data_IF_712744767943
#
_entry.id   IF_712744767943
#
_cell.length_a   1.000
_cell.length_b   1.000
_cell.length_c   1.000
_cell.angle_alpha   90.00
_cell.angle_beta   90.00
_cell.angle_gamma   90.00
#
_symmetry.space_group_name_H-M   'P 1'
#
loop_
_entity.id
_entity.type
_entity.pdbx_description
1 polymer ?
#
# COMPACT_ATOMS: atom_id res chain seq x y z
N UNK A 1 32.91 2.73 12.24
CA UNK A 1 31.67 2.02 12.78
C UNK A 1 30.88 1.77 11.54
N UNK A 2 31.32 0.72 10.45
CA UNK A 2 30.77 0.59 8.87
C UNK A 2 30.51 -0.69 8.37
N UNK A 3 31.19 -2.03 9.54
CA UNK A 3 31.00 -3.41 9.48
C UNK A 3 30.27 -3.65 10.31
N UNK A 4 29.56 -3.52 10.88
CA UNK A 4 27.95 -3.97 11.51
C UNK A 4 26.67 -3.96 11.15
N UNK A 5 26.55 -3.32 9.90
CA UNK A 5 25.74 -2.91 9.21
C UNK A 5 25.29 -3.74 8.19
N UNK A 6 26.39 -4.59 7.71
CA UNK A 6 26.07 -5.81 6.61
C UNK A 6 25.36 -6.77 7.28
N UNK A 7 25.98 -7.11 8.44
CA UNK A 7 25.53 -8.53 8.80
C UNK A 7 23.89 -8.37 9.37
N UNK A 8 23.46 -7.52 9.40
CA UNK A 8 21.78 -7.16 10.27
C UNK A 8 21.22 -7.48 8.67
N UNK A 9 21.53 -6.94 7.28
CA UNK A 9 20.31 -7.22 6.27
C UNK A 9 20.31 -8.75 5.94
N UNK A 10 21.33 -9.62 6.65
CA UNK A 10 21.52 -10.50 6.24
C UNK A 10 20.78 -11.61 7.48
N UNK A 11 20.65 -10.90 8.46
CA UNK A 11 19.98 -11.93 9.50
C UNK A 11 18.65 -11.73 9.27
N UNK A 12 17.95 -10.37 8.66
CA UNK A 12 16.54 -10.39 8.31
C UNK A 12 16.50 -11.47 7.11
N UNK A 13 17.17 -11.80 6.05
CA UNK A 13 16.96 -12.98 5.13
C UNK A 13 16.76 -14.08 5.68
N UNK A 14 17.64 -14.23 6.48
CA UNK A 14 17.85 -15.77 6.85
C UNK A 14 16.71 -16.15 7.68
N UNK A 15 16.48 -15.05 8.79
CA UNK A 15 14.91 -15.19 9.64
C UNK A 15 13.82 -15.80 8.83
N UNK A 16 13.48 -14.64 7.82
CA UNK A 16 12.19 -15.36 6.74
C UNK A 16 12.50 -16.18 6.20
N UNK A 17 13.30 -16.50 5.57
CA UNK A 17 13.79 -18.11 4.85
C UNK A 17 13.78 -18.76 5.09
N UNK A 18 14.18 -19.10 6.58
CA UNK A 18 14.50 -19.99 7.74
C UNK A 18 13.13 -20.83 8.19
N UNK A 19 12.43 -20.01 7.98
CA UNK A 19 10.25 -20.53 9.06
C UNK A 19 10.28 -20.95 7.51
N UNK A 20 10.30 -20.14 6.96
CA UNK A 20 9.15 -21.03 5.67
C UNK A 20 9.58 -22.25 4.91
N UNK A 21 11.09 -22.40 5.31
CA UNK A 21 11.49 -23.70 4.49
C UNK A 21 11.38 -24.80 5.58
N UNK A 22 11.53 -24.31 7.00
CA UNK A 22 11.00 -25.26 8.13
C UNK A 22 9.38 -26.25 8.23
N UNK A 23 8.56 -25.39 7.18
CA UNK A 23 7.07 -26.72 7.56
C UNK A 23 6.80 -27.71 6.97
N UNK A 24 8.08 -28.41 6.67
CA UNK A 24 8.34 -29.96 5.93
C UNK A 24 8.51 -30.94 6.66
N UNK A 25 9.40 -30.93 8.15
CA UNK A 25 9.78 -32.02 9.04
C UNK A 25 8.42 -32.20 9.90
N UNK A 26 7.59 -33.41 9.95
CA UNK A 26 6.96 -33.29 11.26
C UNK A 26 8.03 -34.05 12.39
N UNK A 27 8.22 -33.32 13.40
CA UNK A 27 8.38 -34.11 14.63
C UNK A 27 8.56 -33.17 15.83
N UNK A 28 7.18 -33.47 16.74
CA UNK A 28 7.47 -33.49 18.28
C UNK A 28 7.64 -31.51 18.86
N UNK A 29 6.33 -30.76 18.90
CA UNK A 29 6.20 -30.33 20.29
C UNK A 29 4.78 -29.65 20.24
N UNK A 30 3.77 -30.60 21.37
CA UNK A 30 2.61 -29.89 21.66
C UNK A 30 2.40 -28.81 21.66
N UNK A 31 2.05 -27.62 21.30
CA UNK A 31 1.69 -26.28 21.45
C UNK A 31 2.07 -25.20 20.98
N UNK A 32 2.54 -25.67 19.58
CA UNK A 32 3.79 -24.07 19.08
C UNK A 32 3.23 -23.61 17.99
N UNK A 33 1.87 -23.60 17.31
CA UNK A 33 2.03 -23.39 16.27
C UNK A 33 1.17 -22.03 16.32
N UNK A 34 0.43 -21.56 17.51
CA UNK A 34 -0.37 -19.87 17.33
C UNK A 34 1.01 -19.17 18.22
N UNK A 35 2.08 -19.76 18.62
CA UNK A 35 2.97 -19.08 19.54
C UNK A 35 4.30 -18.63 18.68
N UNK A 36 4.53 -19.16 17.72
CA UNK A 36 5.50 -18.89 16.75
C UNK A 36 5.45 -17.97 15.63
N UNK A 37 4.30 -17.57 15.21
CA UNK A 37 3.99 -16.86 14.39
C UNK A 37 3.73 -15.22 15.01
N UNK A 38 3.29 -15.11 16.35
CA UNK A 38 3.26 -14.21 17.21
C UNK A 38 4.45 -13.62 17.80
N UNK A 39 5.52 -14.66 18.20
CA UNK A 39 6.59 -14.47 18.03
C UNK A 39 7.69 -13.78 17.72
N UNK A 40 7.60 -14.33 16.25
CA UNK A 40 8.11 -13.44 14.40
C UNK A 40 7.66 -12.22 14.74
N UNK A 41 6.37 -12.09 15.06
CA UNK A 41 5.68 -10.26 15.04
C UNK A 41 6.04 -9.36 16.02
N UNK A 42 6.59 -10.53 17.23
CA UNK A 42 6.85 -9.52 18.56
C UNK A 42 8.41 -8.97 18.20
N UNK A 43 9.29 -9.32 18.05
CA UNK A 43 10.16 -9.50 17.70
C UNK A 43 10.73 -8.21 16.35
N UNK A 44 9.63 -8.70 15.47
CA UNK A 44 9.55 -7.21 14.17
C UNK A 44 9.25 -6.08 14.97
N UNK A 45 8.35 -5.95 15.61
CA UNK A 45 7.62 -4.58 16.28
C UNK A 45 8.70 -3.89 17.20
N UNK A 46 9.42 -4.87 17.97
CA UNK A 46 10.19 -4.24 18.37
C UNK A 46 11.89 -3.87 18.07
N UNK A 47 11.97 -4.21 16.99
CA UNK A 47 12.86 -4.20 15.80
C UNK A 47 12.96 -2.32 15.37
N UNK A 48 10.82 -2.70 14.76
CA UNK A 48 10.45 -1.56 14.47
C UNK A 48 10.68 -0.30 15.64
N UNK A 49 10.32 -0.31 16.35
CA UNK A 49 10.35 0.60 17.76
C UNK A 49 11.58 0.90 17.63
N UNK A 50 12.66 -0.01 17.73
CA UNK A 50 13.76 0.50 18.30
C UNK A 50 14.24 1.26 16.94
N UNK A 51 14.01 0.62 15.83
CA UNK A 51 14.21 1.96 14.38
C UNK A 51 13.72 2.85 14.06
N UNK A 52 12.39 3.26 14.51
CA UNK A 52 11.85 4.27 14.31
C UNK A 52 11.29 5.15 14.92
N UNK A 53 11.14 4.36 16.38
CA UNK A 53 10.27 5.60 17.41
C UNK A 53 11.29 6.40 18.31
N UNK A 54 12.19 6.51 18.32
CA UNK A 54 13.79 7.83 18.30
C UNK A 54 13.03 8.40 17.59
N UNK A 55 13.15 8.54 16.07
CA UNK A 55 12.57 9.85 15.02
C UNK A 55 11.08 10.16 14.83
N UNK A 56 10.18 9.63 14.83
CA UNK A 56 8.74 9.04 14.73
C UNK A 56 7.71 8.77 16.02
N UNK A 57 7.21 9.46 16.52
CA UNK A 57 6.00 8.69 17.27
C UNK A 57 5.08 8.04 16.85
N UNK A 58 5.22 6.69 16.67
CA UNK A 58 4.72 5.51 16.17
C UNK A 58 3.35 4.87 17.56
N UNK A 59 2.65 4.82 17.12
CA UNK A 59 2.08 3.88 18.27
C UNK A 59 1.81 2.78 17.62
N UNK A 60 1.48 1.58 18.66
CA UNK A 60 1.55 -0.01 18.85
C UNK A 60 1.10 -0.01 17.57
N UNK A 61 -0.57 0.16 17.26
CA UNK A 61 -1.45 -0.52 16.45
C UNK A 61 -0.58 -0.06 14.97
N UNK A 62 0.16 1.49 14.35
CA UNK A 62 0.88 1.75 13.13
C UNK A 62 2.15 0.80 13.40
N UNK A 63 2.98 0.36 14.41
CA UNK A 63 3.94 -0.27 14.24
C UNK A 63 3.60 -1.94 13.89
N UNK A 64 2.47 -2.21 14.50
CA UNK A 64 1.86 -3.66 14.29
C UNK A 64 1.16 -3.73 12.59
N UNK A 65 1.26 -2.58 12.37
CA UNK A 65 0.01 -2.63 10.29
C UNK A 65 1.25 -2.18 9.81
N UNK A 66 2.64 -1.77 10.27
CA UNK A 66 3.65 -1.84 9.10
C UNK A 66 4.45 -3.12 9.19
N UNK A 67 4.38 -4.17 10.43
CA UNK A 67 5.37 -5.33 10.44
C UNK A 67 3.82 -6.16 9.49
N UNK A 68 2.78 -6.36 9.70
CA UNK A 68 2.03 -7.01 8.66
C UNK A 68 2.45 -6.43 7.18
N UNK A 69 2.71 -5.09 6.77
CA UNK A 69 3.09 -4.91 5.64
C UNK A 69 4.28 -5.80 4.90
N UNK A 70 5.38 -5.31 6.01
CA UNK A 70 6.66 -5.44 5.59
C UNK A 70 6.35 -7.33 5.21
N UNK A 71 5.56 -7.90 6.04
CA UNK A 71 4.96 -9.04 6.01
C UNK A 71 4.82 -9.79 4.59
N UNK A 72 3.84 -8.74 3.81
CA UNK A 72 2.66 -8.93 3.10
C UNK A 72 4.23 -8.88 1.70
N UNK A 73 5.18 -7.46 1.97
CA UNK A 73 6.07 -7.30 0.51
C UNK A 73 6.88 -8.45 0.54
N UNK A 74 7.23 -9.32 1.69
CA UNK A 74 7.79 -10.37 1.59
C UNK A 74 7.42 -11.39 1.23
N UNK A 75 6.15 -11.72 1.40
CA UNK A 75 5.81 -13.09 0.19
C UNK A 75 5.81 -12.59 -0.89
N UNK A 76 5.36 -11.64 -1.89
CA UNK A 76 5.48 -10.66 -2.85
C UNK A 76 7.36 -10.79 -3.47
N UNK A 77 8.08 -11.29 -2.53
CA UNK A 77 9.63 -11.84 -2.99
C UNK A 77 10.15 -10.07 -3.44
N UNK A 78 9.96 -9.18 -2.73
CA UNK A 78 10.06 -8.16 -2.04
C UNK A 78 10.91 -7.67 -0.87
N UNK A 79 12.28 -6.80 -1.16
CA UNK A 79 12.90 -6.56 0.47
C UNK A 79 12.99 -4.64 0.47
N UNK A 80 12.96 -4.41 1.30
CA UNK A 80 13.34 -2.81 2.01
C UNK A 80 13.99 -2.82 2.82
N UNK A 81 15.29 -1.92 2.59
CA UNK A 81 16.65 -1.57 3.50
C UNK A 81 16.10 -0.93 4.90
N UNK A 82 16.66 -1.01 5.67
CA UNK A 82 16.34 0.02 6.68
C UNK A 82 16.60 1.76 6.43
N UNK A 83 17.72 1.94 5.62
CA UNK A 83 17.60 3.36 5.13
C UNK A 83 16.24 3.44 4.72
N UNK A 84 15.94 3.00 3.50
CA UNK A 84 14.89 3.05 2.48
C UNK A 84 13.69 3.10 3.50
N UNK A 85 12.97 2.40 4.63
CA UNK A 85 12.40 2.34 5.36
C UNK A 85 11.86 3.70 6.06
N UNK A 86 13.04 3.99 6.68
CA UNK A 86 13.10 5.04 7.02
C UNK A 86 12.94 6.30 6.74
N UNK A 87 13.59 6.46 5.56
CA UNK A 87 13.38 7.37 4.35
C UNK A 87 11.75 7.48 4.25
N UNK A 88 11.14 6.42 3.94
CA UNK A 88 10.09 6.61 3.18
C UNK A 88 8.72 6.89 5.02
N UNK A 89 9.58 6.49 5.96
CA UNK A 89 8.16 6.65 7.11
C UNK A 89 8.48 8.75 7.38
N UNK A 90 9.94 8.77 7.18
CA UNK A 90 10.38 10.45 7.15
C UNK A 90 9.16 11.18 6.42
N UNK A 91 9.02 10.65 4.79
CA UNK A 91 8.44 11.39 3.85
C UNK A 91 6.87 11.14 3.94
N UNK A 92 6.45 10.32 5.14
CA UNK A 92 5.04 10.02 5.17
C UNK A 92 4.56 11.46 6.20
N UNK A 93 5.63 11.95 7.36
CA UNK A 93 5.50 12.32 8.30
C UNK A 93 5.39 13.85 7.61
N UNK A 94 6.50 14.52 6.68
CA UNK A 94 6.16 15.67 6.07
C UNK A 94 5.22 15.22 5.27
N UNK A 95 5.37 14.68 4.45
CA UNK A 95 3.34 15.05 4.02
C UNK A 95 2.43 15.34 4.63
N UNK A 96 2.28 14.53 6.34
CA UNK A 96 1.13 14.84 6.51
C UNK A 96 1.39 16.10 7.49
N UNK A 97 2.62 16.73 7.33
CA UNK A 97 2.60 18.08 8.17
C UNK A 97 2.53 19.03 7.26
N UNK A 98 2.66 19.07 5.52
CA UNK A 98 2.58 19.46 5.11
C UNK A 98 0.75 19.90 4.61
N UNK A 99 0.26 18.60 4.66
CA UNK A 99 -1.23 19.19 4.63
C UNK A 99 -2.01 19.15 5.40
N UNK A 100 -1.77 19.34 7.00
CA UNK A 100 -2.35 20.14 8.14
C UNK A 100 -3.57 19.27 8.60
N UNK A 101 -3.84 17.49 7.88
CA UNK A 101 -4.56 17.40 8.62
C UNK A 101 -5.40 17.16 7.36
N UNK A 102 -5.40 17.96 6.07
CA UNK A 102 -6.81 17.98 5.54
C UNK A 102 -7.03 16.34 4.42
N UNK A 103 -6.06 15.43 4.90
CA UNK A 103 -5.73 13.95 4.14
C UNK A 103 -4.71 13.30 5.18
N UNK A 104 -4.46 11.96 5.51
CA UNK A 104 -2.78 11.74 6.26
C UNK A 104 -2.70 10.64 5.17
N UNK A 105 -1.33 10.78 4.95
CA UNK A 105 -0.33 10.04 4.70
C UNK A 105 -0.10 8.71 5.69
N UNK A 106 -0.30 7.17 5.21
CA UNK A 106 0.41 6.25 5.64
C UNK A 106 1.35 5.03 4.72
N UNK A 107 1.77 4.72 5.41
CA UNK A 107 2.62 3.75 4.53
C UNK A 107 1.70 2.40 4.54
N UNK A 108 1.67 2.60 3.27
CA UNK A 108 1.33 0.68 2.66
C UNK A 108 1.63 0.16 1.82
N UNK A 109 1.11 -0.62 1.62
CA UNK A 109 2.20 -1.80 0.86
C UNK A 109 3.06 -1.48 -0.58
N UNK A 110 1.86 -0.77 -1.49
CA UNK A 110 2.55 -0.04 -2.34
C UNK A 110 3.92 1.29 -2.04
N UNK A 111 3.40 1.77 -1.03
CA UNK A 111 4.54 2.88 -0.49
C UNK A 111 5.75 1.72 -0.33
N UNK A 112 5.56 0.69 0.17
CA UNK A 112 6.84 0.10 0.37
C UNK A 112 7.61 -0.41 -0.80
N UNK A 113 6.89 -0.94 -2.04
CA UNK A 113 7.29 -1.57 -3.24
C UNK A 113 8.70 -1.05 -3.54
N UNK A 114 9.59 -1.69 -4.26
CA UNK A 114 10.77 -0.75 -4.97
C UNK A 114 10.51 0.54 -6.01
N UNK A 115 11.31 1.01 -6.46
CA UNK A 115 10.54 2.05 -6.93
C UNK A 115 9.94 1.36 -8.57
N UNK A 116 11.06 0.26 -9.51
CA UNK A 116 10.59 -0.02 -10.53
C UNK A 116 8.81 -0.54 -10.59
N UNK A 117 8.83 -1.02 -9.44
CA UNK A 117 7.64 -1.83 -8.99
C UNK A 117 6.21 -0.77 -9.19
N UNK A 118 6.60 0.01 -8.29
CA UNK A 118 5.69 1.56 -7.78
C UNK A 118 5.31 1.84 -9.50
N UNK A 119 6.47 2.33 -10.09
CA UNK A 119 6.11 2.83 -11.83
C UNK A 119 5.57 1.64 -12.42
N UNK A 120 5.50 0.57 -12.53
CA UNK A 120 4.86 -0.19 -13.20
C UNK A 120 2.94 0.06 -12.88
N UNK A 121 2.49 0.25 -11.31
CA UNK A 121 1.04 0.52 -11.36
C UNK A 121 0.79 2.10 -12.20
N UNK A 122 1.61 2.66 -12.42
CA UNK A 122 1.52 4.12 -13.06
C UNK A 122 1.53 3.63 -14.42
N UNK A 123 0.92 2.92 -15.04
CA UNK A 123 0.83 2.35 -16.29
C UNK A 123 -0.10 3.14 -17.59
N UNK A 124 -0.41 4.39 -17.28
CA UNK A 124 -1.21 4.82 -18.16
C UNK A 124 -0.07 6.14 -18.91
N UNK A 125 0.41 5.69 -20.23
CA UNK A 125 0.95 6.72 -21.12
C UNK A 125 0.69 7.69 -21.28
N UNK A 126 1.29 9.33 -21.06
CA UNK A 126 0.77 10.17 -21.20
C UNK A 126 0.67 10.39 -22.76
N UNK A 127 -0.84 10.39 -22.87
CA UNK A 127 -1.17 10.81 -24.51
C UNK A 127 -0.49 12.04 -24.39
N UNK A 128 0.06 12.35 -25.33
CA UNK A 128 0.72 13.57 -25.92
C UNK A 128 -0.10 14.06 -26.36
N UNK A 129 -0.80 15.28 -26.53
CA UNK A 129 -1.57 15.66 -27.22
C UNK A 129 -1.03 15.92 -28.84
N UNK A 130 -0.41 14.91 -29.39
CA UNK A 130 0.28 15.49 -30.91
C UNK A 130 -0.36 14.11 -31.03
N UNK A 131 -2.03 14.49 -31.49
CA UNK A 131 -2.87 14.61 -33.25
C UNK A 131 -2.27 13.33 -33.59
N UNK A 132 -3.10 12.11 -33.21
CA UNK A 132 -2.80 10.71 -34.09
C UNK A 132 -4.16 10.14 -33.66
N UNK A 133 -5.14 10.53 -34.41
CA UNK A 133 -6.16 9.79 -35.41
C UNK A 133 -6.99 8.72 -35.36
N UNK A 134 -6.99 7.77 -33.76
CA UNK A 134 -7.72 6.77 -33.39
C UNK A 134 -8.44 7.14 -32.36
N UNK A 135 -8.85 8.57 -32.24
CA UNK A 135 -9.66 9.01 -30.32
C UNK A 135 -10.77 8.81 -31.20
N UNK A 136 -11.98 7.95 -30.59
CA UNK A 136 -13.04 7.65 -30.38
C UNK A 136 -13.48 9.49 -30.23
N UNK A 137 -14.28 10.06 -31.51
CA UNK A 137 -14.12 11.85 -30.86
C UNK A 137 -14.99 12.02 -29.41
N UNK A 138 -14.06 12.95 -28.85
CA UNK A 138 -14.50 12.93 -27.82
C UNK A 138 -16.28 13.29 -27.40
N UNK A 139 -16.73 12.32 -26.79
CA UNK A 139 -18.35 11.79 -26.75
C UNK A 139 -18.87 13.37 -27.18
N UNK A 140 -19.76 13.06 -28.53
CA UNK A 140 -20.39 13.90 -29.18
C UNK A 140 -20.91 14.42 -28.47
N UNK A 141 -20.64 16.11 -28.16
CA UNK A 141 -22.19 16.72 -27.35
C UNK A 141 -23.93 16.40 -27.65
N UNK A 142 -23.91 15.06 -28.11
CA UNK A 142 -25.65 14.90 -28.19
C UNK A 142 -26.29 14.71 -27.02
N UNK A 143 -25.37 15.29 -25.90
CA UNK A 143 -25.97 16.41 -24.95
C UNK A 143 -27.04 16.98 -25.15
N UNK A 144 -26.73 17.99 -26.25
CA UNK A 144 -27.15 19.38 -26.93
C UNK A 144 -28.77 19.26 -27.54
N UNK A 145 -29.16 17.72 -28.12
CA UNK A 145 -30.00 17.48 -28.11
C UNK A 145 -30.97 16.96 -27.16
N UNK A 146 -30.14 16.72 -25.77
CA UNK A 146 -30.62 16.59 -24.09
C UNK A 146 -30.99 17.90 -23.79
N UNK A 147 -30.77 18.94 -24.55
CA UNK A 147 -30.50 20.35 -23.67
C UNK A 147 -32.29 20.62 -23.25
N UNK A 148 -32.97 20.27 -23.76
CA UNK A 148 -34.63 20.15 -23.63
C UNK A 148 -35.26 19.51 -22.44
N UNK A 149 -34.13 19.02 -21.83
CA UNK A 149 -34.94 18.15 -20.13
C UNK A 149 -33.54 18.59 -19.26
N UNK A 150 -32.94 19.76 -19.47
CA UNK A 150 -32.07 20.53 -18.34
C UNK A 150 -32.55 21.10 -17.54
N UNK A 151 -33.58 21.71 -17.65
CA UNK A 151 -34.54 22.68 -17.02
C UNK A 151 -34.67 22.32 -15.50
N UNK A 152 -34.76 20.92 -15.23
CA UNK A 152 -35.27 20.58 -13.99
C UNK A 152 -34.04 19.61 -13.36
N UNK A 153 -33.09 19.61 -13.63
CA UNK A 153 -32.07 19.11 -12.56
C UNK A 153 -31.53 19.53 -11.99
N UNK A 154 -31.36 19.63 -10.70
CA UNK A 154 -30.85 20.17 -9.38
C UNK A 154 -29.69 19.40 -9.26
N UNK A 155 -28.35 20.15 -9.79
CA UNK A 155 -27.07 19.67 -9.05
C UNK A 155 -27.15 19.05 -7.70
N UNK A 156 -26.79 18.03 -6.90
CA UNK A 156 -26.42 17.44 -5.73
C UNK A 156 -24.94 18.00 -5.61
N UNK A 157 -24.76 18.44 -4.37
CA UNK A 157 -23.34 18.85 -3.93
C UNK A 157 -22.60 17.51 -3.63
N UNK A 158 -23.38 16.61 -2.93
CA UNK A 158 -23.11 14.84 -2.85
C UNK A 158 -24.04 14.00 -3.87
N UNK A 159 -22.72 13.28 -4.46
CA UNK A 159 -23.53 12.23 -5.48
C UNK A 159 -22.45 10.88 -5.41
N UNK A 160 -22.89 9.76 -4.73
CA UNK A 160 -22.94 8.54 -4.83
C UNK A 160 -23.23 7.60 -5.91
N UNK A 161 -22.69 7.31 -6.59
CA UNK A 161 -23.40 5.98 -7.82
C UNK A 161 -23.35 4.94 -6.97
N UNK A 162 -23.41 4.78 -5.72
CA UNK A 162 -23.45 3.41 -5.37
C UNK A 162 -24.80 3.32 -4.52
N UNK A 163 -25.08 4.81 -4.28
CA UNK A 163 -26.32 4.89 -3.23
C UNK A 163 -27.39 5.31 -4.76
N UNK A 164 -27.13 5.76 -5.75
CA UNK A 164 -27.98 5.72 -6.67
C UNK A 164 -28.74 4.32 -7.54
N UNK A 165 -27.64 3.86 -7.08
CA UNK A 165 -28.13 2.48 -7.71
C UNK A 165 -27.71 1.33 -7.29
N UNK A 166 -28.18 1.30 -5.75
CA UNK A 166 -28.26 0.26 -4.83
C UNK A 166 -27.79 -1.22 -5.22
N UNK A 167 -28.69 -1.49 -6.33
CA UNK A 167 -28.80 -3.20 -6.90
C UNK A 167 -27.16 -3.78 -7.96
N UNK A 168 -26.55 -2.31 -8.27
CA UNK A 168 -25.29 -2.94 -8.66
C UNK A 168 -24.26 -1.99 -8.12
N UNK A 169 -24.59 -2.12 -6.67
CA UNK A 169 -23.84 -1.53 -5.41
C UNK A 169 -22.43 -3.12 -5.57
N UNK A 170 -22.67 -4.08 -5.62
CA UNK A 170 -21.44 -4.89 -5.84
C UNK A 170 -20.31 -4.94 -6.79
N UNK A 171 -21.55 -4.57 -8.24
CA UNK A 171 -20.13 -4.42 -8.98
C UNK A 171 -19.73 -3.05 -9.06
N UNK A 172 -19.94 -1.77 -8.81
CA UNK A 172 -19.73 -0.54 -8.64
C UNK A 172 -18.86 -0.36 -7.49
N UNK A 173 -18.77 -1.00 -6.64
CA UNK A 173 -18.09 -0.65 -4.94
C UNK A 173 -17.02 -1.85 -5.28
N UNK A 174 -16.74 -2.76 -6.17
CA UNK A 174 -15.74 -3.60 -6.24
C UNK A 174 -14.40 -3.11 -6.68
N UNK A 175 -13.56 -3.20 -5.60
CA UNK A 175 -12.18 -2.53 -6.18
C UNK A 175 -11.52 -3.71 -6.69
N UNK A 176 -10.86 -3.67 -7.92
CA UNK A 176 -10.34 -4.34 -8.85
C UNK A 176 -8.53 -4.25 -8.52
N UNK A 177 -7.88 -5.58 -8.03
CA UNK A 177 -6.36 -5.75 -8.31
C UNK A 177 -5.56 -5.59 -10.16
N UNK A 178 -5.04 -4.79 -10.54
CA UNK A 178 -4.44 -4.69 -11.45
C UNK A 178 -2.98 -5.56 -11.92
N UNK A 179 -2.80 -6.41 -10.84
CA UNK A 179 -1.68 -7.42 -10.75
C UNK A 179 -0.33 -7.27 -9.77
#
# INVERSE_FOLDING_TARGET
MKKITILFSIFLIINFSSTIKAANSQQDLPGGLLGGLLGVLGNVIDFLRNLLTPKFDLNDEELKDLAEKLGELAKLGYTITQEELQKRVQQVFEINTLTGGEWTAKLNLVSLLPLEAQKKLCGTLGVEANGNTNDEPPRDKRGALRAKRADSCSYKIDFDVRNKWPRCRSIISYVHDQG
#
